data_IF_353562495459
#
_entry.id   IF_353562495459
#
_cell.length_a   1.000
_cell.length_b   1.000
_cell.length_c   1.000
_cell.angle_alpha   90.00
_cell.angle_beta   90.00
_cell.angle_gamma   90.00
#
_symmetry.space_group_name_H-M   'P 1'
#
loop_
_entity.id
_entity.type
_entity.pdbx_description
1 polymer ?
#
# COMPACT_ATOMS: atom_id res chain seq x y z
N UNK A 1 -10.26 -23.16 -8.97
CA UNK A 1 -8.75 -22.68 -9.24
C UNK A 1 -8.73 -21.48 -7.98
N UNK A 2 -7.71 -21.92 -7.13
CA UNK A 2 -6.85 -21.05 -6.16
C UNK A 2 -6.29 -19.97 -6.35
N UNK A 3 -6.43 -18.81 -6.70
CA UNK A 3 -5.45 -18.14 -6.86
C UNK A 3 -4.83 -17.36 -5.84
N UNK A 4 -3.65 -17.85 -5.48
CA UNK A 4 -2.82 -17.18 -4.56
C UNK A 4 -2.07 -16.02 -4.67
N UNK A 5 -2.76 -15.31 -4.84
CA UNK A 5 -2.21 -13.73 -4.74
C UNK A 5 -1.09 -13.23 -3.79
N UNK A 6 0.09 -13.69 -3.83
CA UNK A 6 1.25 -13.48 -2.89
C UNK A 6 2.13 -12.50 -3.87
N UNK A 7 1.76 -11.38 -4.05
CA UNK A 7 2.54 -10.31 -4.48
C UNK A 7 2.82 -9.10 -3.32
N UNK A 8 3.87 -9.06 -2.46
CA UNK A 8 4.17 -7.93 -2.25
C UNK A 8 4.39 -6.68 -2.71
N UNK A 9 3.07 -5.66 -2.46
CA UNK A 9 3.50 -4.37 -3.52
C UNK A 9 4.58 -4.20 -2.71
N UNK A 10 5.45 -3.71 -3.16
CA UNK A 10 6.84 -3.26 -3.60
C UNK A 10 6.79 -1.58 -3.94
N UNK A 11 6.22 -0.57 -3.03
CA UNK A 11 6.69 0.51 -3.61
C UNK A 11 8.22 0.90 -3.56
N UNK A 12 7.97 0.97 -5.01
CA UNK A 12 9.40 1.04 -6.37
C UNK A 12 10.40 1.62 -5.08
N UNK A 13 11.97 0.85 -5.26
CA UNK A 13 13.03 0.95 -4.97
C UNK A 13 13.62 0.47 -6.73
N UNK A 14 13.88 1.95 -7.66
CA UNK A 14 14.70 1.96 -8.74
C UNK A 14 15.82 2.70 -8.36
N UNK A 15 17.09 2.22 -8.36
CA UNK A 15 18.30 2.78 -8.11
C UNK A 15 19.42 2.57 -8.80
N UNK A 16 20.12 2.36 -9.59
CA UNK A 16 20.97 2.36 -10.76
C UNK A 16 22.76 2.46 -9.69
N UNK A 17 23.30 1.52 -10.41
CA UNK A 17 24.49 1.07 -9.29
C UNK A 17 25.81 2.07 -8.85
N UNK A 18 26.49 1.42 -8.12
CA UNK A 18 28.56 1.62 -7.91
C UNK A 18 28.82 2.64 -7.26
N UNK A 19 28.68 2.42 -5.96
CA UNK A 19 29.99 2.56 -5.26
C UNK A 19 29.79 2.85 -3.60
N UNK A 20 31.08 1.73 -2.93
CA UNK A 20 30.97 1.43 -1.52
C UNK A 20 30.94 2.38 -0.82
N UNK A 21 30.15 1.85 0.68
CA UNK A 21 30.11 2.81 1.72
C UNK A 21 29.13 3.81 2.56
N UNK A 22 27.80 3.26 2.39
CA UNK A 22 26.62 4.40 3.00
C UNK A 22 26.09 3.23 4.08
N UNK A 23 26.27 3.69 5.46
CA UNK A 23 25.14 3.21 6.40
C UNK A 23 23.69 2.95 5.83
N UNK A 24 23.44 1.43 6.05
CA UNK A 24 21.61 0.94 5.96
C UNK A 24 20.99 1.84 6.43
N UNK A 25 20.61 2.61 5.84
CA UNK A 25 19.37 3.44 6.26
C UNK A 25 18.32 2.50 6.11
N UNK A 26 17.87 1.17 6.97
CA UNK A 26 17.07 0.50 7.12
C UNK A 26 15.54 1.28 7.22
N UNK A 27 14.70 1.31 6.48
CA UNK A 27 13.36 1.59 6.69
C UNK A 27 13.08 1.54 8.13
N UNK A 28 12.24 2.33 8.32
CA UNK A 28 11.72 1.56 10.18
C UNK A 28 10.63 0.48 9.70
N UNK A 29 10.29 -0.74 10.31
CA UNK A 29 9.99 -2.15 9.94
C UNK A 29 8.47 -1.90 10.81
N UNK A 30 8.01 -2.48 10.06
CA UNK A 30 6.24 -2.47 10.21
C UNK A 30 6.19 -2.61 11.77
N UNK A 31 6.91 -3.20 12.82
CA UNK A 31 6.62 -3.12 14.21
C UNK A 31 7.33 -2.09 14.71
N UNK A 32 7.89 -1.04 14.08
CA UNK A 32 8.38 0.46 14.46
C UNK A 32 7.24 0.89 14.32
N UNK A 33 6.30 1.52 13.14
CA UNK A 33 5.39 1.97 12.89
C UNK A 33 4.04 1.38 13.40
N UNK A 34 3.84 0.21 14.01
CA UNK A 34 2.62 0.27 14.97
C UNK A 34 2.49 0.59 16.15
N UNK A 35 4.00 0.51 16.04
CA UNK A 35 4.00 1.63 17.84
C UNK A 35 3.88 2.69 18.15
N UNK A 36 3.99 3.28 16.60
CA UNK A 36 3.95 5.08 16.54
C UNK A 36 1.93 5.33 16.28
N UNK A 37 1.29 3.93 15.83
CA UNK A 37 0.01 4.17 15.56
C UNK A 37 -0.76 4.55 16.44
N UNK A 38 -2.19 5.49 16.38
CA UNK A 38 -2.81 5.72 17.72
C UNK A 38 -4.05 4.95 17.31
N UNK A 39 -4.56 4.57 15.97
CA UNK A 39 -6.08 3.88 15.53
C UNK A 39 -5.32 2.11 15.36
N UNK A 40 -5.95 1.26 15.47
CA UNK A 40 -5.84 -0.17 14.91
C UNK A 40 -6.27 0.07 13.69
N UNK A 41 -5.82 -0.81 13.01
CA UNK A 41 -5.75 -1.05 11.64
C UNK A 41 -7.40 -1.49 11.23
N UNK A 42 -8.02 -2.18 11.55
CA UNK A 42 -9.35 -2.56 11.82
C UNK A 42 -10.45 -1.31 12.16
N UNK A 43 -9.93 0.21 12.95
CA UNK A 43 -10.49 1.37 12.70
C UNK A 43 -10.25 1.69 11.65
N UNK A 44 -9.15 2.11 11.05
CA UNK A 44 -9.02 2.24 9.91
C UNK A 44 -9.36 1.55 8.92
N UNK A 45 -9.71 0.50 8.65
CA UNK A 45 -10.24 -0.14 7.77
C UNK A 45 -11.73 0.02 7.66
N UNK A 46 -12.79 0.13 8.42
CA UNK A 46 -13.63 0.89 8.86
C UNK A 46 -14.14 2.13 8.04
N UNK A 47 -13.38 2.94 8.19
CA UNK A 47 -13.01 4.40 7.63
C UNK A 47 -12.75 4.06 5.98
N UNK A 48 -11.86 3.06 5.83
CA UNK A 48 -11.54 3.18 4.06
C UNK A 48 -12.99 2.32 3.83
N UNK A 49 -13.81 1.52 4.19
CA UNK A 49 -14.47 0.93 3.69
C UNK A 49 -15.77 1.87 3.65
N UNK A 50 -16.28 3.26 4.27
CA UNK A 50 -16.78 3.94 4.66
C UNK A 50 -16.81 4.61 3.36
N UNK A 51 -15.61 5.31 2.63
CA UNK A 51 -15.30 5.89 2.04
C UNK A 51 -15.77 5.30 0.49
N UNK A 52 -15.04 3.92 0.15
CA UNK A 52 -15.85 3.06 -0.66
C UNK A 52 -16.78 2.09 -0.58
N UNK A 53 -17.97 2.65 -0.98
CA UNK A 53 -19.19 1.88 -0.57
C UNK A 53 -18.99 0.34 -1.24
N UNK A 54 -19.71 -0.78 -1.17
CA UNK A 54 -19.34 -1.91 -2.02
C UNK A 54 -18.06 -2.32 -2.10
N UNK A 55 -16.97 -1.33 -1.46
CA UNK A 55 -15.59 -2.46 -1.41
C UNK A 55 -15.38 -3.65 -0.54
N UNK A 56 -14.47 -3.96 -0.85
CA UNK A 56 -13.98 -5.01 -0.61
C UNK A 56 -12.67 -4.82 0.14
N UNK A 57 -11.79 -4.51 0.74
CA UNK A 57 -10.17 -4.67 1.46
C UNK A 57 -9.66 -6.07 0.81
N UNK A 58 -8.70 -5.49 -0.57
CA UNK A 58 -7.58 -6.89 -0.28
C UNK A 58 -6.51 -6.84 0.14
N UNK A 59 -6.07 -5.34 -0.07
CA UNK A 59 -4.41 -5.33 0.87
C UNK A 59 -4.51 -4.63 2.13
N UNK A 60 -4.06 -4.42 3.11
CA UNK A 60 -3.85 -3.22 3.87
C UNK A 60 -2.46 -3.07 4.56
N UNK A 61 -1.89 -2.44 5.17
CA UNK A 61 -0.30 -1.92 5.76
C UNK A 61 -0.20 -0.73 6.19
N UNK A 62 0.34 -1.01 6.84
CA UNK A 62 1.17 0.66 7.76
C UNK A 62 2.17 1.31 7.36
N UNK A 63 2.56 2.31 6.68
CA UNK A 63 3.85 2.88 6.17
C UNK A 63 3.76 4.29 6.58
N UNK A 64 5.13 5.35 6.19
CA UNK A 64 5.29 6.36 5.93
C UNK A 64 5.26 6.61 4.81
N UNK A 65 4.11 7.82 4.36
CA UNK A 65 4.22 8.17 2.79
C UNK A 65 3.51 9.76 3.33
N UNK A 66 3.23 10.57 2.18
CA UNK A 66 3.23 11.66 2.19
C UNK A 66 3.24 12.61 3.26
N UNK A 67 4.72 12.22 3.77
CA UNK A 67 5.21 12.29 4.69
C UNK A 67 4.42 12.25 6.31
N UNK A 68 3.32 11.41 6.14
CA UNK A 68 2.08 10.96 7.32
C UNK A 68 2.53 9.48 7.71
N UNK A 69 2.28 9.02 9.09
CA UNK A 69 2.51 7.31 9.34
C UNK A 69 1.01 7.29 8.47
N UNK A 70 0.25 6.21 7.65
CA UNK A 70 -0.30 6.05 6.93
C UNK A 70 -1.11 4.52 7.21
N UNK A 71 -2.23 4.31 7.60
CA UNK A 71 -2.53 2.82 7.19
C UNK A 71 -3.06 3.06 5.31
N UNK A 72 -2.43 2.43 4.49
CA UNK A 72 -2.92 2.41 2.96
C UNK A 72 -3.82 1.01 2.88
N UNK A 73 -5.33 0.96 2.28
CA UNK A 73 -5.74 0.10 1.94
C UNK A 73 -6.23 0.19 0.40
N UNK A 74 -5.88 -1.10 -0.06
CA UNK A 74 -6.67 -1.82 -1.68
C UNK A 74 -7.60 -2.30 -1.59
N UNK A 75 -8.72 -1.30 -1.99
CA UNK A 75 -10.40 -1.61 -2.23
C UNK A 75 -10.63 -1.75 -3.72
N UNK A 76 -10.89 -3.58 -3.27
CA UNK A 76 -11.62 -3.68 -4.71
C UNK A 76 -13.15 -3.18 -5.16
N UNK A 77 -13.88 -3.01 -5.71
CA UNK A 77 -15.43 -2.51 -5.98
C UNK A 77 -15.69 -3.77 -7.02
N UNK A 78 -16.26 -4.70 -6.49
CA UNK A 78 -17.40 -6.00 -7.02
C UNK A 78 -18.08 -5.55 -8.27
N UNK A 79 -18.07 -6.17 -9.79
CA UNK A 79 -18.38 -5.92 -11.02
C UNK A 79 -17.39 -4.49 -11.26
N UNK A 80 -16.27 -4.34 -10.83
CA UNK A 80 -15.35 -3.31 -11.86
C UNK A 80 -14.08 -3.84 -12.19
N UNK A 81 -12.66 -3.78 -12.64
CA UNK A 81 -11.32 -3.62 -12.65
C UNK A 81 -11.09 -2.47 -11.64
N UNK A 82 -11.85 -1.81 -11.18
CA UNK A 82 -11.30 -0.88 -10.13
C UNK A 82 -10.65 -1.22 -8.94
N UNK A 83 -9.25 -0.44 -8.60
CA UNK A 83 -8.89 -0.54 -6.78
C UNK A 83 -8.78 0.77 -6.78
N UNK A 84 -9.63 0.98 -5.66
CA UNK A 84 -9.02 2.60 -4.78
C UNK A 84 -8.35 2.21 -3.96
N UNK A 85 -7.51 3.04 -3.68
CA UNK A 85 -6.24 2.90 -2.17
C UNK A 85 -6.54 4.25 -2.13
N UNK A 86 -7.11 3.83 -0.30
CA UNK A 86 -6.91 4.96 1.01
C UNK A 86 -6.42 4.87 1.60
N UNK A 87 -5.78 5.41 1.64
CA UNK A 87 -4.90 6.25 3.31
C UNK A 87 -5.34 6.95 4.18
N UNK A 88 -5.36 6.31 5.01
CA UNK A 88 -5.98 6.63 6.29
C UNK A 88 -4.91 7.21 7.67
N UNK A 89 -4.78 8.71 8.10
CA UNK A 89 -3.88 8.44 8.86
C UNK A 89 -3.82 8.26 10.44
N UNK A 90 -2.55 7.13 10.62
CA UNK A 90 -2.94 5.63 11.52
C UNK A 90 -2.36 6.86 12.66
N UNK A 91 -2.37 7.86 13.30
CA UNK A 91 -2.56 8.76 14.29
C UNK A 91 -3.89 9.35 14.52
N UNK A 92 -4.69 9.91 13.85
CA UNK A 92 -6.20 10.86 13.67
C UNK A 92 -7.10 10.62 13.10
N UNK A 93 -7.45 9.17 12.05
CA UNK A 93 -8.51 8.91 11.75
C UNK A 93 -8.58 9.48 10.28
N UNK A 94 -8.01 10.57 9.69
CA UNK A 94 -8.22 11.41 8.86
C UNK A 94 -7.74 10.66 7.20
N UNK A 95 -8.95 10.32 6.14
CA UNK A 95 -8.15 10.34 5.13
C UNK A 95 -7.16 11.15 4.20
N UNK A 96 -5.77 11.06 4.09
CA UNK A 96 -4.78 11.57 3.85
C UNK A 96 -4.77 11.88 1.81
N UNK A 97 -5.50 10.47 1.65
CA UNK A 97 -5.81 10.13 -0.06
C UNK A 97 -6.54 9.04 -0.45
N UNK A 98 -6.77 9.53 -1.75
CA UNK A 98 -7.76 8.47 -2.07
C UNK A 98 -7.31 8.41 -3.63
N UNK A 99 -6.98 7.82 -3.97
CA UNK A 99 -6.74 7.62 -5.48
C UNK A 99 -7.26 5.72 -6.08
N UNK A 100 -7.36 5.74 -7.49
CA UNK A 100 -8.06 5.12 -8.33
C UNK A 100 -7.44 4.58 -9.23
N UNK A 101 -6.85 3.22 -9.37
CA UNK A 101 -6.03 2.54 -10.58
C UNK A 101 -7.07 1.53 -11.41
N UNK A 102 -6.62 2.56 -12.33
CA UNK A 102 -7.52 2.00 -13.73
C UNK A 102 -6.41 0.39 -14.17
N UNK A 103 -7.23 -0.16 -14.28
CA UNK A 103 -6.73 -1.94 -15.05
C UNK A 103 -5.06 -1.71 -16.21
N UNK A 104 -5.32 -0.33 -16.62
CA UNK A 104 -4.23 0.38 -17.83
C UNK A 104 -3.17 0.24 -16.75
N UNK A 105 -3.26 1.03 -15.27
CA UNK A 105 -1.62 0.93 -14.38
C UNK A 105 -1.47 0.06 -13.84
N UNK A 106 -2.40 -1.15 -13.28
CA UNK A 106 -2.21 -2.10 -12.77
C UNK A 106 -1.32 -3.57 -13.79
N UNK A 107 -1.83 -3.00 -15.02
CA UNK A 107 -0.64 -4.01 -16.16
C UNK A 107 0.28 -3.35 -16.38
N UNK A 108 0.74 -2.38 -16.03
CA UNK A 108 2.06 -1.40 -16.33
C UNK A 108 3.29 -1.93 -15.34
N UNK A 109 2.13 -2.01 -13.49
CA UNK A 109 3.24 -1.66 -12.24
C UNK A 109 3.89 -3.87 -12.27
N UNK A 110 2.85 -4.48 -12.96
CA UNK A 110 2.74 -6.09 -12.81
C UNK A 110 4.05 -6.37 -13.96
N UNK A 111 4.01 -5.31 -14.91
CA UNK A 111 5.14 -5.74 -15.80
C UNK A 111 6.55 -5.45 -15.06
N UNK A 112 5.77 -4.05 -14.52
CA UNK A 112 7.57 -3.40 -13.84
C UNK A 112 7.83 -4.78 -12.68
N UNK A 113 7.23 -5.09 -12.14
CA UNK A 113 7.10 -6.01 -11.16
C UNK A 113 7.77 -7.79 -11.46
N UNK A 114 7.39 -7.54 -12.67
CA UNK A 114 8.08 -9.28 -13.19
C UNK A 114 9.26 -8.75 -14.08
N UNK A 115 9.68 -7.44 -14.57
CA UNK A 115 11.04 -7.82 -14.81
C UNK A 115 11.97 -7.10 -13.44
N UNK A 116 11.38 -6.80 -12.51
CA UNK A 116 12.34 -6.57 -11.72
C UNK A 116 13.01 -7.53 -10.72
N UNK A 117 11.79 -8.46 -10.56
CA UNK A 117 11.96 -9.81 -9.74
C UNK A 117 12.61 -11.17 -10.51
N UNK A 118 13.26 -10.93 -11.47
CA UNK A 118 14.06 -11.84 -12.16
C UNK A 118 15.51 -11.76 -12.22
N UNK A 119 15.64 -10.72 -11.57
CA UNK A 119 17.45 -10.38 -11.36
C UNK A 119 17.94 -11.16 -9.60
#
# INVERSE_FOLDING_TARGET
MKINYSRSLLFGVTLFGLAPSILFAAGETEAQLLKQAKITRSHAEHIALEKVPNGKIRSGEIENEHHALVWSFDIVTPGTRNITEVLVNAKTGKIVEVSTETAHDQAKEQAADKAAGQK
#
